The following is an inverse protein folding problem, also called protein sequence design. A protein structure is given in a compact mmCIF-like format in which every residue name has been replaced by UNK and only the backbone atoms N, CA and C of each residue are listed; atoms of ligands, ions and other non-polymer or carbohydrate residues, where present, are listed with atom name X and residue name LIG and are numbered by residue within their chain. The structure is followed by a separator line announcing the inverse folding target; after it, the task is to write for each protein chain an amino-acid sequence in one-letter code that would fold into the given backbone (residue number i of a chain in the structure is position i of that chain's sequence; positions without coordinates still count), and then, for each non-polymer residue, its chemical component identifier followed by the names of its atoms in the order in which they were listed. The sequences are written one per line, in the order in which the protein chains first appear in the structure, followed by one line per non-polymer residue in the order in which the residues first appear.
data_IF_487367087789
#
_entry.id   IF_487367087789
#
_cell.length_a   1.000
_cell.length_b   1.000
_cell.length_c   1.000
_cell.angle_alpha   90.00
_cell.angle_beta   90.00
_cell.angle_gamma   90.00
#
_symmetry.space_group_name_H-M   'P 1'
#
loop_
_entity.id
_entity.type
_entity.pdbx_description
1 polymer ?
#
# COMPACT_ATOMS: atom_id res chain seq x y z
N UNK A 1 -31.02 -53.12 -3.93
CA UNK A 1 -29.91 -53.33 -4.60
C UNK A 1 -29.56 -51.41 -5.32
N UNK A 2 -30.70 -50.96 -5.62
CA UNK A 2 -30.39 -49.49 -5.97
C UNK A 2 -29.87 -48.83 -5.09
N UNK A 3 -30.58 -48.52 -4.35
CA UNK A 3 -30.44 -47.70 -3.16
C UNK A 3 -28.79 -47.82 -2.68
N UNK A 4 -28.13 -48.92 -2.69
CA UNK A 4 -26.67 -49.37 -2.54
C UNK A 4 -25.57 -48.73 -3.41
N UNK A 5 -26.08 -49.18 -4.87
CA UNK A 5 -25.63 -48.40 -6.12
C UNK A 5 -25.42 -46.63 -5.62
N UNK A 6 -26.57 -46.01 -5.51
CA UNK A 6 -26.87 -44.45 -5.23
C UNK A 6 -25.83 -43.84 -3.89
N UNK A 7 -25.90 -44.59 -2.95
CA UNK A 7 -24.57 -44.32 -1.86
C UNK A 7 -23.22 -44.82 -2.35
N UNK A 8 -23.19 -45.62 -2.89
CA UNK A 8 -21.65 -45.87 -3.66
C UNK A 8 -21.53 -44.66 -4.29
N UNK A 9 -22.26 -44.22 -5.50
CA UNK A 9 -21.81 -43.00 -6.25
C UNK A 9 -21.86 -41.93 -5.66
N UNK A 10 -22.55 -41.45 -4.94
CA UNK A 10 -22.46 -40.53 -3.61
C UNK A 10 -21.27 -40.36 -2.99
N UNK A 11 -20.75 -41.41 -2.68
CA UNK A 11 -19.27 -41.69 -1.94
C UNK A 11 -18.02 -41.30 -2.66
N UNK A 12 -18.36 -42.33 -4.08
CA UNK A 12 -17.28 -41.77 -4.91
C UNK A 12 -16.70 -40.39 -5.15
N UNK A 13 -18.22 -39.75 -5.87
CA UNK A 13 -17.99 -38.64 -5.71
C UNK A 13 -17.45 -37.52 -4.71
N UNK A 14 -18.12 -37.51 -3.77
CA UNK A 14 -17.07 -36.97 -2.28
C UNK A 14 -15.97 -37.31 -2.35
N UNK A 15 -15.59 -38.69 -1.98
CA UNK A 15 -13.76 -39.39 -2.18
C UNK A 15 -13.47 -38.37 -3.16
N UNK A 16 -13.60 -38.35 -4.74
CA UNK A 16 -13.26 -37.55 -5.55
C UNK A 16 -12.91 -36.00 -5.20
N UNK A 17 -14.21 -35.89 -4.74
CA UNK A 17 -13.71 -34.17 -4.27
C UNK A 17 -12.85 -33.70 -3.51
N UNK A 18 -12.97 -34.78 -2.50
CA UNK A 18 -11.63 -34.72 -1.60
C UNK A 18 -10.41 -34.68 -1.89
N UNK A 19 -10.50 -35.83 -2.88
CA UNK A 19 -9.11 -35.76 -3.51
C UNK A 19 -7.96 -34.89 -4.24
N UNK A 20 -9.32 -34.02 -5.13
CA UNK A 20 -9.26 -33.24 -6.02
C UNK A 20 -8.88 -31.96 -5.23
N UNK A 21 -9.65 -31.61 -4.15
CA UNK A 21 -9.13 -30.48 -3.16
C UNK A 21 -8.18 -30.74 -2.32
N UNK A 22 -7.52 -32.15 -2.04
CA UNK A 22 -6.31 -32.05 -1.32
C UNK A 22 -4.59 -32.05 -2.46
N UNK A 23 -5.47 -32.13 -3.80
CA UNK A 23 -4.44 -31.96 -4.54
C UNK A 23 -4.14 -30.40 -4.77
N UNK A 24 -5.35 -29.88 -5.12
CA UNK A 24 -5.58 -28.17 -5.23
C UNK A 24 -5.01 -27.86 -4.58
N UNK A 25 -4.85 -27.88 -2.75
CA UNK A 25 -4.25 -27.75 -1.55
C UNK A 25 -2.65 -27.64 -1.71
N UNK A 26 -2.33 -29.11 -2.03
CA UNK A 26 -0.99 -29.26 -2.34
C UNK A 26 -0.38 -28.18 -3.32
N UNK A 27 -0.72 -28.37 -4.68
CA UNK A 27 -0.59 -27.47 -5.62
C UNK A 27 -0.16 -26.14 -5.06
N UNK A 28 -1.76 -25.25 -4.53
CA UNK A 28 -1.28 -24.08 -3.77
C UNK A 28 -0.20 -23.27 -3.17
N UNK A 29 -0.14 -24.86 -2.37
CA UNK A 29 1.01 -24.67 -1.14
C UNK A 29 2.41 -24.97 -1.40
N UNK A 30 2.53 -25.87 -2.87
CA UNK A 30 3.72 -25.55 -3.52
C UNK A 30 4.01 -24.48 -4.55
N UNK A 31 3.19 -24.11 -5.16
CA UNK A 31 3.37 -22.68 -6.30
C UNK A 31 2.37 -21.35 -5.83
N UNK A 32 2.14 -21.64 -4.64
CA UNK A 32 1.99 -20.35 -3.90
C UNK A 32 2.94 -18.93 -4.24
N UNK A 33 3.76 -18.95 -4.81
CA UNK A 33 4.72 -17.68 -5.66
C UNK A 33 4.25 -17.66 -6.92
N UNK A 34 3.67 -18.93 -7.31
CA UNK A 34 3.22 -18.26 -8.98
C UNK A 34 1.91 -17.69 -8.85
N UNK A 35 1.29 -17.99 -7.81
CA UNK A 35 -0.18 -17.38 -7.82
C UNK A 35 -0.14 -16.11 -7.07
N UNK A 36 0.75 -15.83 -6.10
CA UNK A 36 1.25 -14.37 -6.04
C UNK A 36 1.65 -13.50 -7.14
N UNK A 37 3.15 -13.99 -8.07
CA UNK A 37 3.45 -13.09 -9.36
C UNK A 37 2.29 -13.08 -10.08
N UNK A 38 1.56 -13.95 -10.51
CA UNK A 38 -0.20 -14.10 -11.25
C UNK A 38 -0.82 -12.37 -11.05
N UNK A 39 -0.94 -12.42 -9.39
CA UNK A 39 -2.01 -11.25 -8.83
C UNK A 39 -1.25 -9.97 -8.73
N UNK A 40 0.22 -9.78 -7.99
CA UNK A 40 0.71 -8.73 -8.79
C UNK A 40 1.23 -8.66 -10.20
N UNK A 41 1.22 -9.13 -11.23
CA UNK A 41 1.02 -8.62 -12.64
C UNK A 41 0.10 -8.48 -13.02
N UNK A 42 -1.08 -8.99 -12.51
CA UNK A 42 -2.91 -8.66 -12.44
C UNK A 42 -2.64 -7.27 -12.39
N UNK A 43 -2.41 -6.44 -10.95
CA UNK A 43 -2.75 -6.01 -10.33
C UNK A 43 -1.43 -4.45 -11.48
N UNK A 44 -0.26 -4.89 -11.73
CA UNK A 44 0.76 -3.94 -12.69
C UNK A 44 -0.05 -3.89 -13.48
N UNK A 45 -1.30 -4.84 -14.64
CA UNK A 45 -1.86 -4.52 -15.95
C UNK A 45 -3.12 -3.56 -15.40
N UNK A 46 -3.34 -3.97 -14.21
CA UNK A 46 -4.24 -2.29 -13.98
C UNK A 46 -4.26 -1.18 -13.97
N UNK A 47 -3.21 -1.03 -13.29
CA UNK A 47 -2.57 0.58 -13.06
C UNK A 47 -1.43 0.55 -14.44
N UNK A 48 -1.22 -0.17 -15.58
CA UNK A 48 -0.63 -0.11 -16.68
C UNK A 48 -1.74 0.85 -18.11
N UNK A 49 -2.80 0.02 -17.61
CA UNK A 49 -3.97 0.08 -18.79
C UNK A 49 -4.39 1.86 -18.91
N UNK A 50 -4.64 2.84 -17.87
CA UNK A 50 -4.76 3.87 -18.36
C UNK A 50 -3.53 4.51 -18.95
N UNK A 51 -2.19 4.01 -18.61
CA UNK A 51 -0.65 4.55 -19.58
C UNK A 51 -1.15 4.19 -20.82
N UNK A 52 -1.72 2.86 -21.06
CA UNK A 52 -1.50 2.21 -22.39
C UNK A 52 -2.29 2.94 -23.10
N UNK A 53 -3.67 3.24 -22.68
CA UNK A 53 -4.39 4.15 -23.24
C UNK A 53 -3.94 5.54 -23.78
N UNK A 54 -3.68 6.30 -22.57
CA UNK A 54 -3.19 7.90 -23.07
C UNK A 54 -2.00 7.80 -23.87
N UNK A 55 -0.73 6.35 -23.85
CA UNK A 55 0.40 6.07 -25.07
C UNK A 55 -0.14 5.82 -26.46
N UNK A 56 -1.34 5.13 -26.22
CA UNK A 56 -2.41 4.96 -27.86
C UNK A 56 -2.75 6.06 -28.37
N UNK A 57 -2.94 6.90 -27.70
CA UNK A 57 -3.42 8.44 -28.59
C UNK A 57 -2.64 9.40 -29.04
N UNK A 58 -1.13 8.71 -29.18
CA UNK A 58 -0.14 8.88 -29.80
C UNK A 58 0.41 8.76 -31.35
N UNK A 59 -0.27 9.09 -32.13
CA UNK A 59 -0.10 8.63 -33.24
C UNK A 59 1.66 9.23 -34.01
N UNK A 60 2.33 7.87 -34.12
CA UNK A 60 3.57 7.70 -35.02
C UNK A 60 3.16 7.93 -36.31
N UNK A 61 3.75 9.00 -36.75
CA UNK A 61 3.89 9.15 -38.42
C UNK A 61 2.02 8.43 -38.90
N UNK A 62 1.22 9.18 -38.52
CA UNK A 62 -0.23 8.75 -38.82
C UNK A 62 -0.69 7.59 -38.51
N UNK A 63 0.07 6.29 -38.24
CA UNK A 63 -0.06 5.18 -37.37
C UNK A 63 -0.75 5.19 -35.98
N UNK A 64 -1.57 4.09 -35.63
CA UNK A 64 -0.95 3.70 -34.06
C UNK A 64 -0.20 2.57 -34.13
N UNK A 65 0.54 2.86 -32.58
CA UNK A 65 1.61 1.89 -32.23
C UNK A 65 0.73 0.36 -31.95
N UNK A 66 1.73 -0.60 -32.55
CA UNK A 66 1.16 -2.00 -32.33
C UNK A 66 1.19 -1.99 -30.52
N UNK A 67 0.31 -2.71 -29.78
CA UNK A 67 -0.31 -3.65 -28.75
C UNK A 67 1.11 -4.07 -27.83
N UNK A 68 1.84 -4.79 -28.59
CA UNK A 68 3.02 -5.43 -28.06
C UNK A 68 3.96 -4.55 -27.84
N UNK A 69 4.05 -3.16 -28.43
CA UNK A 69 5.07 -1.82 -28.05
C UNK A 69 4.32 -1.18 -26.86
N UNK A 70 3.14 -0.63 -27.10
CA UNK A 70 2.43 -0.31 -25.98
C UNK A 70 2.79 -0.45 -24.62
N UNK A 71 2.67 -2.13 -24.98
CA UNK A 71 2.41 -2.92 -23.56
C UNK A 71 3.87 -2.57 -23.15
N UNK A 72 5.30 -2.85 -23.84
CA UNK A 72 6.42 -2.80 -22.88
C UNK A 72 6.68 -1.51 -22.67
N UNK A 73 6.50 -0.30 -23.57
CA UNK A 73 6.37 1.21 -22.98
C UNK A 73 5.53 1.25 -22.00
N UNK A 74 4.42 0.74 -21.28
CA UNK A 74 3.79 1.09 -20.32
C UNK A 74 4.56 0.22 -18.98
N UNK A 75 4.86 -0.80 -19.07
CA UNK A 75 6.13 -1.31 -18.12
C UNK A 75 6.92 -0.85 -18.04
N UNK A 76 8.02 -0.46 -18.76
CA UNK A 76 9.11 0.89 -19.23
C UNK A 76 8.83 2.03 -18.23
N UNK A 77 7.60 2.20 -18.26
CA UNK A 77 7.35 3.63 -17.98
C UNK A 77 7.23 3.46 -16.13
N UNK A 78 6.42 2.50 -15.97
CA UNK A 78 6.20 1.82 -14.64
C UNK A 78 7.39 1.92 -13.81
N UNK A 79 8.03 0.83 -14.30
CA UNK A 79 9.39 0.24 -13.68
C UNK A 79 10.45 1.79 -13.65
N UNK A 80 10.21 2.83 -14.52
CA UNK A 80 11.38 3.84 -14.67
C UNK A 80 10.81 4.63 -13.58
N UNK A 81 9.32 4.79 -13.41
CA UNK A 81 8.51 5.68 -12.17
C UNK A 81 9.25 5.19 -10.52
N UNK A 82 8.89 3.98 -10.72
CA UNK A 82 9.40 3.18 -9.72
C UNK A 82 10.98 3.05 -9.06
N UNK A 83 11.56 3.11 -10.22
CA UNK A 83 13.27 2.91 -10.06
C UNK A 83 13.65 4.59 -9.77
N UNK A 84 13.03 5.39 -10.22
CA UNK A 84 13.02 6.79 -10.01
C UNK A 84 12.98 7.44 -8.54
N UNK A 85 11.41 6.77 -7.95
CA UNK A 85 11.24 7.16 -6.72
C UNK A 85 12.52 6.01 -5.87
N UNK A 86 12.70 5.16 -5.67
CA UNK A 86 13.70 4.27 -5.08
C UNK A 86 14.85 5.25 -4.87
N UNK A 87 15.33 5.52 -6.47
CA UNK A 87 16.63 6.33 -6.40
C UNK A 87 16.71 7.88 -5.47
N UNK A 88 15.47 8.27 -5.65
CA UNK A 88 15.07 9.60 -4.49
C UNK A 88 14.96 9.23 -3.50
N UNK A 89 14.75 8.18 -2.70
CA UNK A 89 14.41 7.62 -1.68
C UNK A 89 15.81 7.16 -0.91
N UNK A 90 16.50 6.48 -1.60
CA UNK A 90 17.64 5.84 -1.19
C UNK A 90 18.75 7.19 -0.73
N UNK A 91 19.05 8.50 -0.99
CA UNK A 91 19.73 9.28 -0.33
C UNK A 91 19.24 9.59 0.86
N UNK A 92 17.97 10.29 0.86
CA UNK A 92 17.18 11.10 1.41
C UNK A 92 17.60 10.07 2.90
N UNK A 93 16.93 8.83 2.74
CA UNK A 93 17.31 7.44 4.15
C UNK A 93 18.61 7.34 4.43
N UNK A 94 19.46 7.66 3.68
CA UNK A 94 20.39 7.25 3.89
C UNK A 94 21.17 8.95 4.50
N UNK A 95 21.09 9.91 4.68
CA UNK A 95 20.66 11.24 4.99
C UNK A 95 20.30 10.58 6.83
N UNK A 96 19.07 11.17 6.77
CA UNK A 96 18.40 10.08 7.96
C UNK A 96 18.89 9.43 8.79
N UNK A 97 19.34 8.49 8.27
CA UNK A 97 20.03 7.42 9.22
C UNK A 97 21.67 7.45 9.97
N UNK A 98 22.00 8.67 8.35
CA UNK A 98 23.58 9.06 8.98
C UNK A 98 23.16 10.48 10.37
N UNK A 99 22.21 11.00 10.32
CA UNK A 99 22.11 11.89 10.86
C UNK A 99 21.86 10.96 12.60
N UNK A 100 20.28 10.23 12.63
CA UNK A 100 20.36 9.89 13.68
C UNK A 100 21.50 8.98 14.16
N UNK A 101 22.08 8.27 13.33
CA UNK A 101 23.68 7.73 13.82
C UNK A 101 24.62 8.97 13.98
N UNK A 102 24.84 10.17 13.81
CA UNK A 102 25.37 10.71 14.69
C UNK A 102 25.07 11.53 16.05
N UNK A 103 23.70 11.58 16.07
CA UNK A 103 22.97 12.26 17.16
C UNK A 103 23.54 10.85 18.59
N UNK A 104 24.35 9.89 18.18
CA UNK A 104 24.29 8.92 19.56
C UNK A 104 26.10 9.34 20.35
N UNK A 105 26.07 10.55 19.23
CA UNK A 105 27.36 11.25 20.63
C UNK A 105 26.63 12.36 21.67
N UNK A 106 26.86 12.33 22.95
CA UNK A 106 26.67 12.72 23.94
C UNK A 106 26.36 14.42 23.88
N UNK A 107 26.56 15.14 22.69
CA UNK A 107 26.31 16.84 22.60
C UNK A 107 25.32 16.87 21.60
N UNK A 108 24.40 15.98 21.32
CA UNK A 108 23.01 16.10 20.99
C UNK A 108 21.82 16.31 21.79
N UNK A 109 22.25 14.92 22.84
CA UNK A 109 20.81 14.69 23.60
C UNK A 109 21.02 15.97 24.55
N UNK A 110 21.54 16.43 24.50
CA UNK A 110 21.87 17.50 25.70
C UNK A 110 20.39 18.50 25.56
N UNK A 111 20.39 18.75 24.10
CA UNK A 111 20.11 20.32 23.48
C UNK A 111 18.26 19.58 23.55
N UNK A 112 18.18 17.85 23.39
CA UNK A 112 16.54 17.38 23.37
C UNK A 112 16.03 17.33 24.41
N UNK A 113 17.11 16.81 25.79
CA UNK A 113 16.33 16.76 26.66
C UNK A 113 16.13 18.11 27.51
N UNK A 114 16.94 19.01 27.68
CA UNK A 114 16.71 19.96 28.47
C UNK A 114 15.31 21.20 27.49
N UNK A 115 14.69 20.63 26.38
CA UNK A 115 13.54 20.68 26.13
C UNK A 115 12.79 19.86 26.21
N UNK A 116 12.91 18.62 26.70
CA UNK A 116 11.53 17.38 27.44
C UNK A 116 11.87 17.80 28.59
N UNK A 117 12.50 18.35 29.65
CA UNK A 117 12.79 18.11 30.87
C UNK A 117 11.59 18.48 31.83
N UNK A 118 10.65 19.62 31.60
CA UNK A 118 9.25 19.64 32.02
C UNK A 118 8.32 18.88 31.75
N UNK A 119 8.12 18.41 30.61
CA UNK A 119 7.80 17.04 30.21
C UNK A 119 7.68 15.80 30.81
N UNK A 120 9.29 15.59 30.92
CA UNK A 120 9.83 14.09 31.53
C UNK A 120 9.41 14.30 33.02
N UNK A 121 9.50 15.35 33.41
CA UNK A 121 8.95 15.57 35.23
C UNK A 121 7.29 15.24 35.04
N UNK A 122 6.70 15.89 34.36
CA UNK A 122 5.21 16.16 34.07
C UNK A 122 4.79 14.51 34.05
N UNK A 123 5.66 13.45 33.29
CA UNK A 123 5.11 12.04 32.94
C UNK A 123 5.69 11.71 34.11
N UNK A 124 7.05 11.58 34.52
CA UNK A 124 7.10 10.47 36.15
C UNK A 124 6.34 10.50 37.06
N UNK A 125 5.58 12.35 37.17
CA UNK A 125 5.09 12.46 38.41
C UNK A 125 3.18 12.19 38.23
N UNK A 126 2.72 12.48 37.21
CA UNK A 126 1.45 12.00 37.03
C UNK A 126 1.29 10.32 36.98
N UNK A 127 2.11 9.34 35.83
CA UNK A 127 2.18 7.83 35.65
C UNK A 127 3.02 7.12 36.94
N UNK A 128 3.70 7.68 37.92
CA UNK A 128 4.38 7.39 38.59
C UNK A 128 5.33 6.54 38.02
N UNK A 129 6.45 7.06 37.33
CA UNK A 129 7.31 6.09 36.55
C UNK A 129 8.66 6.51 37.66
N UNK A 130 9.82 5.37 37.06
CA UNK A 130 10.80 5.74 37.31
C UNK A 130 11.84 6.82 38.00
N UNK A 131 12.00 7.85 38.82
CA UNK A 131 12.44 8.90 38.42
C UNK A 131 13.88 8.84 37.74
N UNK A 132 14.53 7.68 37.24
CA UNK A 132 15.53 7.79 36.23
C UNK A 132 14.97 7.49 34.78
N UNK A 133 13.27 7.98 34.56
CA UNK A 133 12.63 7.87 33.96
C UNK A 133 13.15 8.96 32.53
N UNK A 134 13.70 8.44 31.42
CA UNK A 134 14.06 9.59 30.48
C UNK A 134 13.35 9.52 29.17
N UNK A 135 11.97 10.24 28.75
CA UNK A 135 11.77 10.07 27.92
C UNK A 135 12.35 10.15 26.19
N UNK A 136 13.49 11.12 26.46
CA UNK A 136 14.27 11.22 25.58
C UNK A 136 15.07 9.57 24.98
N UNK A 137 15.22 8.95 25.80
CA UNK A 137 16.03 7.66 26.05
C UNK A 137 14.95 7.09 25.18
N UNK A 138 13.78 6.82 25.92
CA UNK A 138 12.92 5.72 25.64
C UNK A 138 12.37 6.40 24.20
N UNK A 139 12.40 7.68 23.99
CA UNK A 139 11.93 7.70 21.96
C UNK A 139 13.18 7.18 21.46
N UNK A 140 14.57 7.41 21.51
CA UNK A 140 15.55 7.12 21.07
C UNK A 140 15.57 5.62 20.56
N UNK A 141 15.31 4.65 21.96
CA UNK A 141 15.67 3.34 22.19
C UNK A 141 14.37 2.79 20.68
N UNK A 142 13.51 3.24 21.22
CA UNK A 142 12.40 3.20 20.34
C UNK A 142 12.37 3.35 18.76
N UNK A 143 13.17 4.56 18.46
CA UNK A 143 13.39 5.13 17.04
C UNK A 143 14.52 3.97 17.13
N UNK A 144 15.80 3.73 17.75
CA UNK A 144 16.74 2.95 17.43
C UNK A 144 16.42 1.51 16.86
N UNK A 145 15.39 1.27 17.90
CA UNK A 145 14.96 0.28 17.38
C UNK A 145 14.19 -0.27 16.11
N UNK A 146 13.58 1.03 15.47
CA UNK A 146 12.67 1.12 13.92
C UNK A 146 13.61 1.15 13.15
N UNK A 147 14.05 1.71 13.45
CA UNK A 147 15.43 2.16 12.75
C UNK A 147 16.72 1.45 12.72
N UNK A 148 16.80 0.70 13.37
CA UNK A 148 17.47 -0.40 13.18
C UNK A 148 18.57 -0.58 12.10
N UNK A 149 19.56 0.17 12.01
CA UNK A 149 20.34 -0.14 11.01
C UNK A 149 20.62 -1.64 10.30
N UNK A 150 20.42 -2.49 10.74
CA UNK A 150 20.47 -4.07 10.07
C UNK A 150 18.53 -4.26 9.95
N UNK A 151 18.23 -3.24 9.90
CA UNK A 151 17.25 -3.62 9.17
C UNK A 151 16.92 -2.50 7.77
N UNK A 152 17.33 -1.88 7.98
CA UNK A 152 17.74 -1.23 6.77
C UNK A 152 19.07 -1.02 5.76
N UNK A 153 20.14 -1.51 6.43
CA UNK A 153 21.63 -1.91 6.09
C UNK A 153 20.77 -3.15 5.29
N UNK A 154 20.11 -4.37 5.97
CA UNK A 154 19.55 -5.51 5.49
C UNK A 154 18.53 -5.15 4.48
N UNK A 155 17.49 -3.81 4.44
CA UNK A 155 16.92 -3.78 3.54
C UNK A 155 17.75 -2.88 1.87
N UNK A 156 19.15 -2.67 2.26
CA UNK A 156 19.70 -2.61 1.50
C UNK A 156 20.61 -3.57 0.86
N UNK A 157 20.99 -4.33 1.47
CA UNK A 157 21.98 -5.76 1.10
C UNK A 157 20.94 -7.09 0.86
N UNK A 158 19.56 -6.76 1.52
CA UNK A 158 18.17 -7.64 1.11
C UNK A 158 17.44 -7.31 -0.08
N UNK A 159 17.54 -5.77 -0.31
CA UNK A 159 17.05 -5.02 -2.13
C UNK A 159 18.33 -6.00 -2.44
N UNK A 160 19.74 -5.97 -2.92
CA UNK A 160 20.25 -6.14 -3.60
C UNK A 160 20.83 -7.56 -3.42
N UNK A 161 20.67 -8.47 -2.23
CA UNK A 161 20.43 -9.63 -2.50
C UNK A 161 18.82 -10.58 -2.80
N UNK A 162 17.68 -9.37 -2.56
CA UNK A 162 16.65 -9.90 -3.47
C UNK A 162 16.50 -9.08 -4.49
N UNK A 163 17.22 -8.38 -5.11
CA UNK A 163 17.27 -7.93 -6.65
C UNK A 163 17.92 -9.52 -7.13
N UNK A 164 19.00 -10.03 -6.45
CA UNK A 164 19.17 -11.42 -6.88
C UNK A 164 18.56 -12.58 -7.05
N UNK A 165 17.12 -12.47 -6.18
CA UNK A 165 16.68 -13.57 -5.73
C UNK A 165 14.64 -13.16 -6.21
N UNK A 166 14.50 -11.56 -6.55
CA UNK A 166 13.99 -10.61 -6.78
C UNK A 166 13.74 -10.67 -8.60
N UNK A 167 15.41 -11.26 -9.28
CA UNK A 167 15.56 -11.24 -10.26
C UNK A 167 14.16 -12.26 -11.56
N UNK A 168 13.74 -13.93 -10.60
CA UNK A 168 13.13 -14.30 -11.45
C UNK A 168 11.58 -13.89 -11.00
N UNK A 169 11.78 -13.41 -9.65
CA UNK A 169 10.38 -12.93 -9.28
C UNK A 169 9.74 -11.54 -9.84
N UNK A 170 10.42 -10.51 -10.29
CA UNK A 170 10.28 -9.53 -10.69
C UNK A 170 10.23 -9.52 -12.30
N UNK A 171 10.97 -10.78 -13.09
CA UNK A 171 11.18 -11.03 -14.32
C UNK A 171 9.45 -11.93 -14.41
N UNK A 172 8.98 -13.11 -13.86
CA UNK A 172 7.80 -13.56 -13.78
C UNK A 172 6.73 -12.06 -13.61
N UNK A 173 6.55 -11.36 -12.62
CA UNK A 173 5.67 -10.44 -12.50
C UNK A 173 5.56 -9.52 -13.94
N UNK A 174 6.46 -8.87 -14.50
CA UNK A 174 6.71 -8.18 -15.49
C UNK A 174 6.41 -8.83 -16.79
N UNK A 175 7.27 -10.07 -17.11
CA UNK A 175 6.50 -10.96 -17.99
C UNK A 175 4.93 -11.30 -17.99
N UNK A 176 4.20 -11.82 -16.88
CA UNK A 176 2.99 -11.98 -17.11
C UNK A 176 2.03 -10.96 -17.46
N UNK A 177 2.49 -9.56 -16.79
CA UNK A 177 2.28 -8.39 -16.91
C UNK A 177 1.68 -7.82 -18.01
N UNK A 178 3.19 -8.19 -18.68
CA UNK A 178 3.19 -7.84 -20.63
C UNK A 178 2.06 -8.86 -20.80
N UNK A 179 2.21 -10.00 -21.22
CA UNK A 179 0.93 -10.72 -21.57
C UNK A 179 -0.18 -10.13 -21.12
N UNK A 180 -0.98 -9.58 -19.52
CA UNK A 180 -2.22 -9.51 -19.48
C UNK A 180 -2.50 -7.84 -19.90
N UNK A 181 -1.60 -6.75 -20.57
CA UNK A 181 -1.59 -5.80 -21.00
C UNK A 181 -1.80 -5.63 -22.26
N UNK A 182 -0.70 -6.41 -23.19
CA UNK A 182 -1.36 -6.65 -24.53
C UNK A 182 -2.24 -7.55 -25.09
N UNK A 183 -2.55 -8.64 -24.08
CA UNK A 183 -4.19 -9.50 -24.31
C UNK A 183 -4.81 -8.93 -23.18
N UNK A 184 -5.52 -7.89 -23.25
CA UNK A 184 -6.43 -7.69 -21.91
C UNK A 184 -7.61 -8.52 -22.17
N UNK A 185 -8.16 -9.56 -22.91
CA UNK A 185 -9.45 -10.20 -22.62
C UNK A 185 -8.19 -11.58 -22.46
N UNK A 186 -6.96 -11.98 -22.40
CA UNK A 186 -6.45 -13.18 -21.94
C UNK A 186 -6.87 -14.00 -20.42
N UNK A 187 -7.01 -12.93 -19.43
CA UNK A 187 -7.53 -13.61 -17.65
C UNK A 187 -8.51 -13.64 -17.95
N UNK A 188 -9.40 -12.68 -18.63
CA UNK A 188 -11.43 -13.61 -18.47
C UNK A 188 -11.29 -14.84 -19.45
N UNK A 189 -10.61 -14.87 -20.54
CA UNK A 189 -10.85 -16.11 -21.05
C UNK A 189 -10.22 -17.45 -20.50
N UNK A 190 -9.01 -17.33 -19.87
CA UNK A 190 -9.22 -18.12 -18.70
C UNK A 190 -9.54 -18.80 -17.92
N UNK A 191 -10.10 -17.85 -17.14
CA UNK A 191 -10.66 -17.63 -15.82
C UNK A 191 -12.38 -18.42 -16.01
N UNK A 192 -13.35 -17.54 -17.55
CA UNK A 192 -13.56 -18.33 -18.58
C UNK A 192 -13.95 -19.73 -18.62
N UNK A 193 -12.92 -20.27 -18.90
CA UNK A 193 -12.91 -21.33 -19.58
C UNK A 193 -12.64 -22.04 -18.45
N UNK A 194 -12.42 -22.14 -17.03
CA UNK A 194 -12.52 -22.96 -15.82
C UNK A 194 -13.99 -23.16 -15.14
N UNK A 195 -14.85 -21.83 -15.73
CA UNK A 195 -16.58 -22.26 -15.54
C UNK A 195 -17.24 -23.09 -15.90
N UNK A 196 -17.94 -23.74 -15.78
CA UNK A 196 -19.67 -24.51 -15.97
C UNK A 196 -20.43 -23.18 -17.03
N UNK A 197 -20.35 -24.15 -18.45
CA UNK A 197 -21.28 -23.42 -19.43
C UNK A 197 -22.36 -22.37 -19.58
N UNK A 198 -23.20 -22.98 -18.16
CA UNK A 198 -24.18 -21.94 -17.22
C UNK A 198 -24.22 -20.95 -17.22
N UNK A 199 -22.82 -20.64 -16.55
CA UNK A 199 -22.47 -19.72 -15.36
C UNK A 199 -21.33 -18.82 -16.55
N UNK A 200 -21.03 -18.79 -17.62
CA UNK A 200 -19.44 -18.27 -18.09
C UNK A 200 -20.26 -17.13 -18.39
N UNK A 201 -21.22 -16.19 -18.36
CA UNK A 201 -21.59 -14.84 -18.82
C UNK A 201 -21.39 -14.48 -17.42
N UNK A 202 -21.69 -14.75 -16.53
CA UNK A 202 -21.92 -14.32 -14.94
C UNK A 202 -20.77 -14.35 -14.74
N UNK A 203 -19.63 -14.97 -14.69
CA UNK A 203 -18.14 -14.83 -14.66
C UNK A 203 -17.38 -14.27 -15.77
N UNK A 204 -18.07 -13.71 -16.86
CA UNK A 204 -17.38 -12.77 -17.81
C UNK A 204 -17.89 -11.77 -17.00
N UNK A 205 -18.74 -11.36 -16.74
CA UNK A 205 -19.86 -9.78 -16.39
C UNK A 205 -18.57 -9.32 -15.12
N UNK A 206 -18.74 -10.96 -14.07
CA UNK A 206 -18.28 -10.55 -12.65
C UNK A 206 -16.32 -9.75 -12.64
N UNK A 207 -15.58 -10.71 -13.80
CA UNK A 207 -14.55 -10.46 -14.33
C UNK A 207 -14.38 -8.50 -14.42
N UNK A 208 -15.69 -8.34 -15.76
CA UNK A 208 -15.47 -6.75 -16.10
C UNK A 208 -15.87 -6.10 -15.25
N UNK A 209 -16.68 -6.30 -14.03
CA UNK A 209 -17.13 -5.38 -12.95
C UNK A 209 -15.39 -4.93 -11.95
N UNK A 210 -15.10 -6.07 -11.44
CA UNK A 210 -13.68 -6.35 -10.90
C UNK A 210 -12.73 -5.52 -11.15
N UNK A 211 -12.26 -5.44 -12.56
CA UNK A 211 -11.25 -5.10 -13.58
C UNK A 211 -11.17 -3.71 -13.17
N UNK A 212 -12.92 -3.42 -13.57
CA UNK A 212 -13.22 -1.48 -13.78
C UNK A 212 -13.08 -1.21 -12.33
N UNK A 213 -13.40 -1.84 -11.54
CA UNK A 213 -13.50 -1.01 -9.85
C UNK A 213 -11.94 -1.50 -9.59
N UNK A 214 -11.55 -2.74 -9.41
CA UNK A 214 -9.88 -2.21 -9.34
C UNK A 214 -8.74 -1.27 -10.27
N UNK A 215 -9.10 -1.61 -11.44
CA UNK A 215 -8.43 -0.20 -12.08
C UNK A 215 -9.22 1.40 -11.66
N UNK A 216 -10.14 1.83 -11.62
CA UNK A 216 -10.20 2.50 -10.65
C UNK A 216 -9.75 2.89 -9.04
N UNK A 217 -9.61 2.06 -8.75
CA UNK A 217 -9.27 2.11 -7.23
C UNK A 217 -7.77 2.31 -6.94
N UNK A 218 -6.81 1.79 -8.03
CA UNK A 218 -5.73 1.95 -8.21
C UNK A 218 -5.09 3.18 -8.63
N UNK A 219 -5.72 3.56 -9.51
CA UNK A 219 -5.60 5.30 -10.25
C UNK A 219 -5.74 6.09 -9.09
N UNK A 220 -6.57 5.93 -8.57
CA UNK A 220 -7.20 7.09 -7.33
C UNK A 220 -6.62 6.63 -6.19
N UNK A 221 -5.76 5.34 -6.11
CA UNK A 221 -4.98 5.25 -4.69
C UNK A 221 -3.06 6.41 -5.23
N UNK A 222 -3.09 6.47 -6.77
CA UNK A 222 -1.59 6.70 -6.91
C UNK A 222 -1.89 8.53 -6.87
N UNK A 223 -3.50 9.09 -7.77
CA UNK A 223 -3.33 10.05 -7.25
C UNK A 223 -3.76 10.29 -5.49
N UNK A 224 -4.10 9.99 -4.81
CA UNK A 224 -4.24 9.91 -3.53
C UNK A 224 -2.98 10.32 -2.66
N UNK A 225 -2.02 9.06 -3.31
CA UNK A 225 -0.41 9.34 -2.48
C UNK A 225 0.41 10.40 -3.07
N UNK A 226 0.40 10.54 -4.50
CA UNK A 226 0.61 11.97 -4.96
C UNK A 226 0.01 13.45 -4.07
N UNK A 227 -1.20 13.44 -4.22
CA UNK A 227 -1.55 14.50 -3.43
C UNK A 227 -1.40 14.69 -1.83
N UNK A 228 -1.56 13.88 -1.41
CA UNK A 228 -0.99 13.73 0.15
C UNK A 228 0.32 14.34 0.35
N UNK A 229 1.22 13.71 -0.96
CA UNK A 229 2.78 13.39 -0.75
C UNK A 229 3.01 15.20 -1.52
N UNK A 230 2.37 15.40 -2.02
CA UNK A 230 2.47 16.87 -2.51
C UNK A 230 1.88 18.22 -1.57
N UNK A 231 1.11 17.99 -0.69
CA UNK A 231 0.57 18.60 0.44
C UNK A 231 1.15 18.52 1.37
N UNK A 232 1.58 17.48 1.91
CA UNK A 232 2.56 17.37 3.44
C UNK A 232 4.52 17.59 3.16
N UNK A 233 4.40 17.73 1.32
CA UNK A 233 5.91 19.03 0.56
C UNK A 233 5.69 19.84 0.96
N UNK A 234 4.84 20.51 0.12
CA UNK A 234 4.32 21.95 0.57
C UNK A 234 3.90 22.80 1.69
N UNK A 235 3.42 21.95 2.89
CA UNK A 235 3.50 22.47 4.07
C UNK A 235 4.51 22.48 4.88
N UNK A 236 5.22 21.29 4.79
CA UNK A 236 6.39 21.36 5.61
C UNK A 236 7.60 22.39 4.89
N UNK A 237 7.45 22.70 3.04
CA UNK A 237 8.97 23.33 2.45
C UNK A 237 7.95 24.98 3.02
N UNK A 238 6.90 25.39 2.89
CA UNK A 238 6.25 26.72 3.02
C UNK A 238 6.26 26.93 4.07
N UNK A 239 5.78 26.05 5.15
CA UNK A 239 5.04 26.52 6.60
C UNK A 239 6.29 26.18 7.65
N UNK A 240 6.57 24.68 7.53
CA UNK A 240 7.83 24.72 8.50
C UNK A 240 9.39 24.84 8.33
N UNK A 241 9.34 25.77 6.76
CA UNK A 241 10.55 26.02 6.75
C UNK A 241 11.16 25.32 6.24
N UNK A 242 11.41 23.51 6.10
CA UNK A 242 12.59 23.00 6.10
C UNK A 242 12.97 23.16 4.90
N UNK A 243 14.06 22.67 4.48
CA UNK A 243 14.98 22.46 3.39
C UNK A 243 14.03 22.04 2.18
N UNK A 244 14.34 22.53 0.54
CA UNK A 244 13.39 21.49 0.07
C UNK A 244 14.37 20.05 0.15
N UNK A 245 14.88 19.71 -0.38
CA UNK A 245 15.24 18.29 -0.02
C UNK A 245 14.36 17.95 0.79
N UNK A 246 14.76 17.59 2.09
CA UNK A 246 14.15 17.27 3.21
C UNK A 246 12.69 17.00 3.10
N UNK A 247 11.84 18.34 2.64
CA UNK A 247 10.66 18.57 2.51
C UNK A 247 10.32 17.61 1.76
N UNK A 248 10.53 17.50 0.33
CA UNK A 248 10.18 16.76 -0.59
C UNK A 248 10.22 15.37 -0.35
N UNK A 249 11.45 14.75 0.84
CA UNK A 249 11.79 13.36 0.73
C UNK A 249 10.42 12.74 1.92
N UNK A 250 10.40 14.01 2.97
CA UNK A 250 9.60 13.89 3.71
C UNK A 250 7.98 13.78 3.46
N UNK A 251 7.76 14.24 2.36
CA UNK A 251 6.48 14.50 2.21
C UNK A 251 5.96 13.01 0.92
N UNK A 252 7.54 13.34 0.28
CA UNK A 252 7.16 11.98 -0.95
C UNK A 252 7.05 10.72 0.39
N UNK A 253 7.68 10.43 1.82
CA UNK A 253 7.78 8.78 2.26
C UNK A 253 6.18 9.54 2.72
N UNK A 254 6.07 10.04 3.31
CA UNK A 254 4.48 10.28 3.85
C UNK A 254 3.01 9.99 3.12
N UNK A 255 3.36 10.59 1.70
CA UNK A 255 2.41 10.34 0.52
C UNK A 255 2.64 8.48 0.41
N UNK A 256 3.81 8.15 0.20
CA UNK A 256 4.00 6.76 -0.31
C UNK A 256 3.22 5.94 1.03
N UNK A 257 3.02 6.29 2.51
CA UNK A 257 2.94 4.98 3.10
C UNK A 257 1.48 5.32 3.27
N UNK A 258 0.54 6.45 2.29
CA UNK A 258 -0.72 6.78 2.36
C UNK A 258 -1.21 5.36 1.53
N UNK A 259 -0.25 4.31 0.75
CA UNK A 259 -0.78 3.29 0.18
C UNK A 259 -2.13 2.23 1.19
N UNK A 260 -1.13 2.48 2.57
CA UNK A 260 -2.64 1.62 3.27
C UNK A 260 -3.15 2.80 4.34
N UNK A 261 -4.64 2.70 4.06
CA UNK A 261 -5.82 3.61 4.26
C UNK A 261 -5.54 3.63 6.15
N UNK A 262 -5.23 4.57 6.60
CA UNK A 262 -5.54 4.80 8.58
C UNK A 262 -3.83 4.95 8.46
N UNK A 263 -3.44 3.09 9.12
CA UNK A 263 -2.13 2.97 9.31
C UNK A 263 -1.29 3.79 8.64
N UNK A 264 -0.88 4.27 6.84
CA UNK A 264 -0.52 5.03 6.15
C UNK A 264 0.44 6.71 7.25
N UNK A 265 -1.50 7.17 6.70
CA UNK A 265 -1.61 8.56 7.45
C UNK A 265 -0.37 8.66 8.91
N UNK A 266 -0.80 8.08 9.79
CA UNK A 266 0.01 8.33 10.79
C UNK A 266 1.57 7.53 11.12
N UNK A 267 1.54 6.54 10.77
CA UNK A 267 3.21 6.17 9.91
C UNK A 267 3.29 7.58 9.51
N UNK A 268 3.53 7.73 8.54
CA UNK A 268 4.11 9.25 7.98
C UNK A 268 3.58 10.08 8.61
N UNK A 269 3.14 10.48 9.50
CA UNK A 269 3.02 12.17 10.14
C UNK A 269 3.45 11.61 11.49
N UNK A 270 4.05 10.65 12.36
CA UNK A 270 4.93 10.37 12.74
C UNK A 270 6.45 10.41 12.66
N UNK A 271 6.55 9.38 11.50
CA UNK A 271 7.97 9.54 11.30
C UNK A 271 8.30 10.80 10.53
N UNK A 272 7.57 11.31 10.08
CA UNK A 272 8.17 12.53 8.98
C UNK A 272 8.10 13.54 10.55
N UNK A 273 7.68 13.53 11.32
CA UNK A 273 7.65 14.81 12.48
C UNK A 273 9.14 14.40 13.54
N UNK A 274 9.59 13.04 13.38
CA UNK A 274 10.44 12.64 13.98
C UNK A 274 11.42 13.02 13.44
N UNK A 275 11.59 13.06 11.99
CA UNK A 275 12.93 12.74 11.29
C UNK A 275 13.03 14.63 10.71
N UNK A 276 11.97 15.36 10.40
CA UNK A 276 12.16 17.10 10.17
C UNK A 276 12.44 17.25 12.32
N UNK A 277 12.37 16.94 13.79
CA UNK A 277 12.31 17.52 14.65
C UNK A 277 14.14 16.85 14.53
N UNK A 278 14.56 16.09 14.51
CA UNK A 278 16.01 15.27 14.37
C UNK A 278 16.60 16.59 13.40
N UNK A 279 16.65 16.13 12.19
CA UNK A 279 17.13 17.41 11.08
C UNK A 279 17.52 18.66 11.66
N UNK A 280 16.36 19.00 12.10
CA UNK A 280 16.45 20.39 13.01
C UNK A 280 17.07 20.89 13.96
N UNK A 281 17.14 20.03 15.11
CA UNK A 281 17.90 19.95 16.65
C UNK A 281 19.91 19.01 16.71
N UNK A 282 19.43 17.84 15.55
CA UNK A 282 20.76 17.53 15.53
C UNK A 282 21.15 17.22 14.22
N UNK A 283 21.17 17.72 13.21
CA UNK A 283 21.31 17.71 12.12
C UNK A 283 22.35 19.27 11.74
N UNK A 284 22.69 19.82 10.78
CA UNK A 284 23.29 20.87 10.61
C UNK A 284 22.31 22.11 9.60
N UNK A 285 20.94 21.11 9.30
CA UNK A 285 19.79 21.70 8.76
C UNK A 285 19.20 22.97 8.95
N UNK A 286 19.48 24.04 8.48
CA UNK A 286 19.06 25.52 8.59
C UNK A 286 17.51 25.25 8.27
N UNK A 287 16.54 25.37 9.42
CA UNK A 287 15.65 25.79 9.44
C UNK A 287 15.29 27.30 9.72
N UNK A 288 14.45 27.81 8.43
CA UNK A 288 14.72 29.23 8.14
C UNK A 288 13.46 29.91 9.24
N UNK A 289 13.09 29.09 10.70
CA UNK A 289 12.09 29.32 11.87
C UNK A 289 12.53 30.03 12.97
N UNK A 290 12.93 30.94 13.52
CA UNK A 290 13.65 31.10 15.12
C UNK A 290 12.16 31.14 16.44
N UNK A 291 11.89 29.29 16.34
CA UNK A 291 10.79 29.24 16.87
C UNK A 291 11.55 28.04 17.95
N UNK A 292 10.49 28.26 19.25
CA UNK A 292 11.21 27.24 19.98
C UNK A 292 10.97 25.77 19.58
N UNK A 293 11.39 24.54 20.23
CA UNK A 293 10.58 23.33 20.41
C UNK A 293 9.18 22.84 19.98
N UNK A 294 8.69 23.54 21.12
CA UNK A 294 7.15 22.95 21.01
C UNK A 294 6.35 23.61 19.87
N UNK A 295 6.66 24.51 19.64
CA UNK A 295 6.59 25.91 18.39
C UNK A 295 6.44 25.43 17.46
N UNK A 296 7.64 24.67 17.12
CA UNK A 296 7.91 23.68 16.03
C UNK A 296 7.14 22.38 15.77
N UNK A 297 7.23 21.86 16.75
CA UNK A 297 6.57 20.73 16.88
C UNK A 297 4.98 20.87 16.54
N UNK A 298 4.35 22.00 17.08
CA UNK A 298 2.99 22.25 16.78
C UNK A 298 2.89 22.62 15.46
N UNK A 299 3.58 23.10 15.15
CA UNK A 299 3.85 23.47 12.80
C UNK A 299 3.57 22.26 12.15
N UNK A 300 4.79 21.19 12.73
CA UNK A 300 4.77 20.12 12.44
C UNK A 300 3.28 18.72 12.07
N UNK A 301 3.18 18.77 13.55
CA UNK A 301 1.47 18.41 13.70
C UNK A 301 0.86 19.01 12.97
N UNK A 302 0.19 20.35 12.94
CA UNK A 302 -0.78 20.63 12.06
C UNK A 302 -0.78 20.84 10.73
N UNK A 303 0.72 20.55 10.29
CA UNK A 303 0.94 20.25 8.50
C UNK A 303 0.58 18.78 8.14
N UNK A 304 1.06 17.95 9.45
CA UNK A 304 0.11 16.28 8.77
C UNK A 304 -1.35 16.37 8.98
N UNK A 305 -1.52 16.87 10.10
CA UNK A 305 -2.93 16.90 10.44
C UNK A 305 -4.24 17.39 9.58
N UNK A 306 -3.36 18.92 8.89
CA UNK A 306 -4.20 19.64 7.80
C UNK A 306 -4.21 18.72 6.21
N UNK A 307 -3.29 18.06 6.15
CA UNK A 307 -3.15 16.98 4.88
C UNK A 307 -4.07 16.64 5.31
N UNK A 308 -4.16 15.57 6.42
CA UNK A 308 -4.88 14.23 6.64
C UNK A 308 -6.38 14.84 6.35
N UNK A 309 -6.89 15.70 7.12
CA UNK A 309 -8.05 16.89 6.99
C UNK A 309 -8.72 16.71 5.36
N UNK A 310 -7.48 17.07 4.65
CA UNK A 310 -7.46 17.06 3.09
C UNK A 310 -8.06 16.14 2.51
N UNK A 311 -7.35 15.23 3.26
CA UNK A 311 -7.73 13.41 2.57
C UNK A 311 -8.66 12.75 2.67
N UNK A 312 -9.12 12.94 4.03
CA UNK A 312 -9.99 12.68 4.55
C UNK A 312 -11.42 12.95 4.27
N UNK A 313 -11.58 14.30 3.82
CA UNK A 313 -12.45 15.27 3.65
C UNK A 313 -12.44 15.23 2.20
N UNK A 314 -11.71 15.68 1.70
CA UNK A 314 -11.67 15.94 0.02
C UNK A 314 -11.38 14.49 -0.68
N UNK A 315 -10.35 13.89 -0.82
CA UNK A 315 -9.70 13.40 -1.62
C UNK A 315 -10.12 11.51 -1.32
N UNK A 316 -10.68 11.46 -0.41
CA UNK A 316 -10.97 9.95 -0.23
C UNK A 316 -12.72 9.70 -0.42
N UNK A 317 -13.66 11.16 -0.41
CA UNK A 317 -14.95 10.72 -0.70
C UNK A 317 -14.81 10.95 -2.28
N UNK A 318 -14.21 11.81 -3.34
CA UNK A 318 -13.97 11.68 -4.24
C UNK A 318 -13.38 10.68 -5.13
N UNK A 319 -12.18 10.07 -4.34
CA UNK A 319 -11.38 8.78 -5.05
C UNK A 319 -12.69 7.78 -5.00
N UNK A 320 -12.97 7.23 -3.35
CA UNK A 320 -13.77 5.81 -3.57
C UNK A 320 -15.33 5.92 -3.31
N UNK A 321 -16.17 6.89 -3.25
CA UNK A 321 -17.37 7.07 -3.83
C UNK A 321 -17.77 6.41 -5.24
N UNK A 322 -16.64 6.20 -6.37
CA UNK A 322 -17.12 5.78 -7.46
C UNK A 322 -16.17 4.66 -7.91
N UNK A 323 -15.58 4.27 -6.88
CA UNK A 323 -14.66 3.22 -6.33
C UNK A 323 -14.82 1.52 -5.98
N UNK A 324 -15.18 2.08 -4.55
CA UNK A 324 -15.66 1.08 -3.65
C UNK A 324 -16.90 1.47 -2.59
N UNK A 325 -18.07 0.64 -3.22
CA UNK A 325 -19.26 0.96 -2.57
C UNK A 325 -19.26 0.29 -1.78
N UNK A 326 -18.12 0.19 -0.40
CA UNK A 326 -18.47 -0.22 0.93
C UNK A 326 -17.95 1.09 2.04
N UNK A 327 -18.33 1.02 2.81
CA UNK A 327 -18.72 1.68 4.35
C UNK A 327 -17.10 1.60 5.12
N UNK A 328 -16.72 3.24 5.21
CA UNK A 328 -15.54 3.36 6.21
C UNK A 328 -15.25 2.33 7.13
N UNK A 329 -16.42 1.69 7.91
CA UNK A 329 -15.89 0.71 8.57
C UNK A 329 -15.65 -0.64 7.92
N UNK A 330 -16.66 -0.74 7.50
CA UNK A 330 -16.06 -2.55 6.86
C UNK A 330 -15.08 -2.02 5.89
N UNK A 331 -14.60 -1.14 5.25
CA UNK A 331 -12.87 -1.05 4.95
C UNK A 331 -11.96 -1.36 6.14
N UNK A 332 -12.26 -1.00 7.18
CA UNK A 332 -11.11 -0.71 8.37
C UNK A 332 -11.35 -2.01 9.08
N UNK A 333 -12.45 -3.21 9.23
CA UNK A 333 -12.64 -3.66 9.86
C UNK A 333 -11.83 -5.42 8.94
N UNK A 334 -12.21 -4.94 7.68
CA UNK A 334 -11.22 -5.67 6.84
C UNK A 334 -9.51 -5.89 6.76
N UNK A 335 -9.31 -4.26 6.42
CA UNK A 335 -8.01 -3.97 6.73
C UNK A 335 -7.33 -4.66 8.53
N UNK A 336 -8.05 -4.48 9.59
CA UNK A 336 -7.42 -5.11 10.61
C UNK A 336 -7.49 -6.48 10.53
N UNK A 337 -8.35 -7.26 9.63
CA UNK A 337 -8.37 -8.82 9.44
C UNK A 337 -7.40 -9.38 8.35
N UNK A 338 -6.96 -8.53 7.68
CA UNK A 338 -6.12 -9.04 6.47
C UNK A 338 -4.39 -8.61 6.91
N UNK A 339 -4.86 -7.78 7.81
CA UNK A 339 -3.12 -7.28 8.87
C UNK A 339 -2.99 -7.93 9.73
N UNK A 340 -3.97 -8.60 10.72
CA UNK A 340 -3.40 -9.87 11.36
C UNK A 340 -3.50 -11.05 10.86
N UNK A 341 -3.63 -11.41 9.65
CA UNK A 341 -3.36 -12.59 8.41
C UNK A 341 -2.10 -12.50 7.91
N UNK A 342 -1.73 -10.78 7.42
CA UNK A 342 -0.73 -11.09 6.61
C UNK A 342 0.05 -9.62 6.72
N UNK A 343 -0.03 -9.13 8.13
CA UNK A 343 0.85 -7.70 8.48
C UNK A 343 0.46 -7.10 6.88
N UNK A 344 1.86 -5.72 6.59
CA UNK A 344 1.79 -5.19 5.91
C UNK A 344 1.24 -5.53 4.40
N UNK A 345 1.38 -6.49 3.82
CA UNK A 345 1.39 -7.38 2.56
C UNK A 345 -0.32 -7.56 2.67
N UNK A 346 -0.74 -8.34 3.82
CA UNK A 346 -2.12 -8.54 3.94
C UNK A 346 -2.95 -7.19 4.24
N UNK A 347 -2.78 -6.38 4.43
CA UNK A 347 -2.95 -4.53 4.29
C UNK A 347 -3.41 -4.27 3.06
N UNK A 348 -2.14 -4.11 2.87
CA UNK A 348 -2.02 -4.01 0.99
C UNK A 348 -2.95 -4.55 -0.21
N UNK A 349 -3.18 -5.69 0.32
CA UNK A 349 -4.58 -6.55 -0.60
C UNK A 349 -5.78 -6.87 0.00
N UNK A 350 -5.86 -6.06 1.10
CA UNK A 350 -7.13 -6.17 1.97
C UNK A 350 -8.20 -5.57 0.65
N UNK A 351 -8.11 -4.31 0.45
CA UNK A 351 -9.20 -3.77 -0.57
C UNK A 351 -9.54 -4.14 -1.53
N UNK A 352 -8.27 -4.52 -2.57
CA UNK A 352 -8.70 -5.60 -4.09
C UNK A 352 -9.13 -7.10 -3.29
N UNK A 353 -8.72 -7.55 -2.88
CA UNK A 353 -9.60 -8.98 -2.28
C UNK A 353 -10.76 -8.76 -1.85
N UNK A 354 -11.31 -7.55 -1.10
CA UNK A 354 -12.75 -7.07 -0.53
C UNK A 354 -13.49 -6.98 -1.56
N UNK A 355 -12.89 -6.11 -2.53
CA UNK A 355 -13.72 -6.00 -3.84
C UNK A 355 -14.40 -7.07 -4.95
N UNK A 356 -13.47 -8.00 -5.00
CA UNK A 356 -13.39 -9.52 -5.67
C UNK A 356 -14.47 -10.29 -4.94
N UNK A 357 -14.33 -10.65 -3.81
CA UNK A 357 -15.17 -10.90 -2.92
C UNK A 357 -16.92 -10.39 -2.95
N UNK A 358 -16.67 -9.11 -3.00
CA UNK A 358 -17.95 -8.60 -2.49
C UNK A 358 -18.84 -8.87 -4.12
N UNK A 359 -18.18 -8.23 -5.25
CA UNK A 359 -18.46 -8.80 -6.61
C UNK A 359 -19.01 -9.66 -6.99
N UNK A 360 -18.14 -10.84 -6.45
CA UNK A 360 -18.59 -11.90 -6.79
C UNK A 360 -19.71 -12.78 -5.87
N UNK A 361 -19.66 -12.56 -4.74
CA UNK A 361 -20.89 -12.74 -3.32
C UNK A 361 -22.30 -11.91 -4.12
N UNK A 362 -22.41 -10.79 -4.46
CA UNK A 362 -23.29 -10.16 -5.03
C UNK A 362 -24.05 -10.67 -6.20
N UNK A 363 -23.38 -11.37 -6.89
CA UNK A 363 -23.56 -11.87 -8.48
C UNK A 363 -24.03 -12.89 -7.61
N UNK A 364 -22.98 -14.12 -7.11
CA UNK A 364 -23.70 -15.35 -7.18
C UNK A 364 -24.27 -15.62 -6.12
N UNK A 365 -24.47 -15.10 -5.16
CA UNK A 365 -25.39 -15.29 -3.55
C UNK A 365 -26.23 -14.21 -3.98
N UNK A 366 -27.08 -13.57 -4.34
CA UNK A 366 -27.93 -12.45 -3.92
C UNK A 366 -29.12 -12.72 -3.32
N UNK A 367 -29.40 -14.14 -3.29
CA UNK A 367 -30.50 -14.87 -2.01
C UNK A 367 -29.79 -14.61 -0.35
N UNK A 368 -28.53 -14.43 -0.21
CA UNK A 368 -28.47 -14.36 0.75
C UNK A 368 -28.70 -13.06 1.57
N UNK A 369 -29.97 -12.76 2.75
CA UNK A 369 -29.62 -12.06 3.42
C UNK A 369 -28.94 -10.84 3.50
N UNK A 370 -27.40 -11.16 4.64
CA UNK A 370 -26.23 -10.42 4.36
C UNK A 370 -25.62 -10.04 3.40
N UNK A 371 -25.89 -10.64 2.13
CA UNK A 371 -25.00 -10.12 1.18
C UNK A 371 -26.11 -8.88 0.54
N UNK A 372 -27.53 -8.88 0.43
CA UNK A 372 -27.93 -8.23 -0.18
C UNK A 372 -28.00 -6.92 0.99
N UNK A 373 -28.11 -7.14 2.12
CA UNK A 373 -27.74 -5.49 2.81
C UNK A 373 -26.35 -5.13 2.97
N UNK A 374 -25.28 -6.01 3.27
CA UNK A 374 -24.11 -5.48 2.55
C UNK A 374 -23.87 -4.59 1.25
N UNK A 375 -24.62 -5.33 0.29
CA UNK A 375 -25.02 -4.44 -0.93
C UNK A 375 -25.75 -3.45 -1.09
N UNK A 376 -26.31 -2.86 0.18
CA UNK A 376 -27.49 -2.00 0.17
C UNK A 376 -28.31 -1.89 -1.12
N UNK A 377 -29.01 -3.24 -1.60
CA UNK A 377 -29.72 -3.49 -2.92
C UNK A 377 -30.63 -4.08 -1.89
N UNK A 378 -30.97 -3.02 -0.55
CA UNK A 378 -32.67 -3.50 -0.27
C UNK A 378 -33.53 -1.98 -0.16
N UNK A 379 -32.94 -1.10 -0.82
CA UNK A 379 -33.43 0.12 -0.81
C UNK A 379 -34.66 0.59 -2.05
N UNK A 380 -35.15 -0.31 -2.65
CA UNK A 380 -35.59 -0.34 -3.77
C UNK A 380 -37.81 -1.01 -3.56
N UNK A 381 -37.93 -0.71 -2.34
CA UNK A 381 -39.22 -0.81 -2.20
C UNK A 381 -40.08 0.47 -1.51
#
# INVERSE_FOLDING_TARGET
MESQKHYTEILAKWLLAAFVAVIAWLLFRQFGSVVVYVLLAGVVSLIAKPLKMMLAKIRIKGHRAPDWFLAILSILLILVIFCGIIAGLAPMVKEVISDVASVTGDTSLGAISSNLAELNAYLVKTFDLDPGFRIEVAILHQVKSLINVSIFGNVIGSVASALASFGIGLFSVVFIAFFFIRDEKLFSRIICALAPDRHEDEVAQSLSDVEHLLSRYFIGLIVEMSCVGLIDFLGLWAIARLELGTAIGIGFMAGLLNIIPYVGPLLGGVLGTIIAMTIRYCGTGACGLNIGFWGFLAILVAVFVLAQLVDNFILQPVIYSTSIQASPLEIFIVMLLAGTMGGILGMLTAIPAYTVVRVVAGRFFPQVKFIRRLLGLYDNK
#
